data_IF_680561821751
#
_entry.id   IF_680561821751
#
_cell.length_a   1.000
_cell.length_b   1.000
_cell.length_c   1.000
_cell.angle_alpha   90.00
_cell.angle_beta   90.00
_cell.angle_gamma   90.00
#
_symmetry.space_group_name_H-M   'P 1'
#
loop_
_entity.id
_entity.type
_entity.pdbx_description
1 polymer ?
#
# COMPACT_ATOMS: atom_id res chain seq x y z
N UNK A 1 -11.13 -17.06 6.82
CA UNK A 1 -10.36 -15.77 7.07
C UNK A 1 -10.10 -15.06 8.68
N UNK A 2 -11.28 -14.98 9.12
CA UNK A 2 -11.37 -14.11 10.09
C UNK A 2 -10.62 -15.03 11.22
N UNK A 3 -10.80 -15.79 11.33
CA UNK A 3 -9.35 -16.74 12.45
C UNK A 3 -7.81 -16.77 12.45
N UNK A 4 -7.70 -16.55 10.95
CA UNK A 4 -6.66 -16.29 10.87
C UNK A 4 -6.17 -14.72 11.21
N UNK A 5 -7.30 -13.72 11.13
CA UNK A 5 -6.98 -12.70 11.40
C UNK A 5 -6.71 -12.51 13.16
N UNK A 6 -7.61 -12.92 13.76
CA UNK A 6 -7.30 -12.92 14.89
C UNK A 6 -6.30 -13.19 15.66
N UNK A 7 -5.52 -14.75 14.90
CA UNK A 7 -4.36 -15.49 15.33
C UNK A 7 -3.54 -14.51 15.06
N UNK A 8 -3.37 -13.49 14.23
CA UNK A 8 -2.38 -12.54 13.92
C UNK A 8 -2.55 -11.10 14.35
N UNK A 9 -3.75 -11.20 15.44
CA UNK A 9 -3.96 -9.75 16.10
C UNK A 9 -4.20 -8.67 15.26
N UNK A 10 -4.68 -8.86 13.74
CA UNK A 10 -5.25 -7.69 12.97
C UNK A 10 -6.85 -7.72 13.53
N UNK A 11 -7.22 -8.66 14.01
CA UNK A 11 -8.31 -8.19 14.87
C UNK A 11 -9.06 -8.94 16.31
N UNK A 12 -8.86 -8.22 16.71
CA UNK A 12 -9.24 -8.70 18.55
C UNK A 12 -10.55 -9.36 19.08
N UNK A 13 -11.92 -8.95 18.19
CA UNK A 13 -13.05 -9.37 18.44
C UNK A 13 -13.72 -9.61 16.96
N UNK A 14 -14.59 -10.67 17.24
CA UNK A 14 -15.77 -10.82 15.73
C UNK A 14 -17.23 -10.25 16.58
N UNK A 15 -17.53 -9.36 15.92
CA UNK A 15 -19.31 -9.64 16.23
C UNK A 15 -20.31 -10.28 15.30
N UNK A 16 -21.52 -10.86 16.20
CA UNK A 16 -22.42 -11.47 15.44
C UNK A 16 -23.14 -10.74 14.54
N UNK A 17 -23.55 -9.42 14.64
CA UNK A 17 -24.29 -8.66 14.26
C UNK A 17 -23.87 -7.22 13.87
N UNK A 18 -24.62 -6.44 13.20
CA UNK A 18 -24.17 -4.87 12.96
C UNK A 18 -24.53 -4.54 13.95
N UNK A 19 -25.88 -4.49 14.72
CA UNK A 19 -25.81 -3.64 16.31
C UNK A 19 -24.73 -4.10 17.46
N UNK A 20 -24.35 -5.17 17.27
CA UNK A 20 -23.24 -5.97 18.51
C UNK A 20 -22.24 -5.43 18.10
N UNK A 21 -21.84 -4.87 17.24
CA UNK A 21 -20.02 -4.74 16.21
C UNK A 21 -20.64 -3.09 16.86
N UNK A 22 -21.66 -2.06 16.54
CA UNK A 22 -22.24 -1.03 16.89
C UNK A 22 -21.71 -1.07 18.40
N UNK A 23 -22.15 -1.53 19.22
CA UNK A 23 -22.63 -1.43 20.80
C UNK A 23 -20.86 -2.04 21.34
N UNK A 24 -20.11 -2.63 20.78
CA UNK A 24 -18.92 -3.14 20.91
C UNK A 24 -17.96 -1.36 20.99
N UNK A 25 -18.06 -1.00 19.79
CA UNK A 25 -17.03 -0.14 19.31
C UNK A 25 -17.10 1.30 19.89
N UNK A 26 -18.78 1.25 20.39
CA UNK A 26 -19.65 2.55 21.42
C UNK A 26 -19.21 2.53 22.20
N UNK A 27 -19.06 1.61 23.57
CA UNK A 27 -18.68 0.95 24.73
C UNK A 27 -16.92 1.67 24.72
N UNK A 28 -16.11 0.84 23.80
CA UNK A 28 -14.80 1.01 24.08
C UNK A 28 -13.76 2.25 23.51
N UNK A 29 -14.71 2.96 22.80
CA UNK A 29 -14.57 4.59 22.44
C UNK A 29 -14.96 5.40 23.93
N UNK A 30 -16.09 4.94 24.72
CA UNK A 30 -16.27 5.56 25.78
C UNK A 30 -15.14 5.25 26.53
N UNK A 31 -14.80 4.03 26.56
CA UNK A 31 -13.77 3.30 27.55
C UNK A 31 -12.80 4.25 27.60
N UNK A 32 -12.54 4.98 26.24
CA UNK A 32 -10.85 5.03 25.17
C UNK A 32 -10.26 4.10 24.78
N UNK A 33 -10.64 3.06 25.04
CA UNK A 33 -9.69 1.61 24.54
C UNK A 33 -9.86 1.84 22.68
N UNK A 34 -8.76 1.16 22.46
CA UNK A 34 -8.50 0.84 21.02
C UNK A 34 -8.75 -0.49 21.12
N UNK A 35 -10.01 -0.57 19.94
CA UNK A 35 -10.53 -1.92 19.79
C UNK A 35 -11.01 -2.09 18.14
N UNK A 36 -10.24 -3.16 17.61
CA UNK A 36 -10.71 -3.87 16.03
C UNK A 36 -11.72 -5.22 16.39
N UNK A 37 -13.04 -4.49 15.55
CA UNK A 37 -14.20 -5.59 15.53
C UNK A 37 -14.56 -5.83 14.09
N UNK A 38 -14.38 -6.87 13.92
CA UNK A 38 -14.73 -7.63 12.44
C UNK A 38 -16.38 -8.03 12.24
N UNK A 39 -16.56 -7.88 11.40
CA UNK A 39 -18.12 -8.42 11.05
C UNK A 39 -18.22 -8.94 9.49
N UNK A 40 -18.63 -9.71 9.16
CA UNK A 40 -18.97 -11.04 8.04
C UNK A 40 -19.92 -9.75 7.51
N UNK A 41 -19.68 -9.28 6.42
CA UNK A 41 -21.00 -9.05 5.98
C UNK A 41 -20.64 -8.13 4.51
N UNK A 42 -21.65 -8.17 3.29
CA UNK A 42 -21.29 -7.50 2.17
C UNK A 42 -21.06 -6.15 2.64
N UNK A 43 -20.27 -5.28 1.84
CA UNK A 43 -19.85 -3.49 2.21
C UNK A 43 -21.10 -3.04 1.63
N UNK A 44 -21.75 -3.30 0.73
CA UNK A 44 -22.84 -2.58 -0.09
C UNK A 44 -23.97 -2.34 0.39
N UNK A 45 -24.11 -3.71 1.55
CA UNK A 45 -25.61 -3.72 2.61
C UNK A 45 -25.21 -2.75 4.01
N UNK A 46 -23.74 -2.91 4.30
CA UNK A 46 -23.30 -2.62 5.44
C UNK A 46 -22.95 -0.97 5.83
N UNK A 47 -22.51 -0.54 5.06
CA UNK A 47 -22.05 0.95 4.59
C UNK A 47 -23.19 1.71 4.53
N UNK A 48 -24.04 1.10 3.30
CA UNK A 48 -25.77 2.29 3.68
C UNK A 48 -26.17 2.32 4.97
N UNK A 49 -26.37 0.90 5.36
CA UNK A 49 -27.36 0.65 6.80
C UNK A 49 -26.85 1.48 8.17
N UNK A 50 -25.04 1.69 7.92
CA UNK A 50 -24.65 2.27 8.97
C UNK A 50 -24.77 3.62 8.64
N UNK A 51 -25.11 4.03 7.59
CA UNK A 51 -25.24 5.29 7.06
C UNK A 51 -26.56 6.10 7.85
N UNK A 52 -27.61 5.15 6.86
CA UNK A 52 -29.22 5.46 7.72
C UNK A 52 -29.43 5.34 9.01
N UNK A 53 -28.62 4.64 9.69
CA UNK A 53 -28.94 4.46 11.26
C UNK A 53 -28.06 5.89 12.25
N UNK A 54 -27.22 6.63 11.06
CA UNK A 54 -26.63 7.75 11.68
C UNK A 54 -25.15 7.48 12.18
N UNK A 55 -24.69 6.22 11.93
CA UNK A 55 -23.15 5.67 12.75
C UNK A 55 -22.29 7.05 12.99
N UNK A 56 -21.61 7.38 13.76
CA UNK A 56 -20.53 8.37 13.37
C UNK A 56 -19.40 7.86 12.93
N UNK A 57 -19.09 7.99 12.27
CA UNK A 57 -17.37 7.48 11.50
C UNK A 57 -16.47 9.24 11.35
N UNK A 58 -15.44 8.87 11.77
CA UNK A 58 -14.68 10.14 11.95
C UNK A 58 -13.64 9.85 10.73
N UNK A 59 -13.25 8.18 10.35
CA UNK A 59 -12.70 7.97 8.59
C UNK A 59 -13.52 6.70 8.60
N UNK A 60 -13.85 6.76 7.32
CA UNK A 60 -14.14 6.13 6.33
C UNK A 60 -13.37 5.60 5.03
N UNK A 61 -12.86 3.93 4.99
CA UNK A 61 -12.71 3.85 3.84
C UNK A 61 -12.72 2.53 3.27
N UNK A 62 -12.08 2.19 1.71
CA UNK A 62 -12.14 0.85 2.25
C UNK A 62 -10.63 0.02 1.29
N UNK A 63 -10.47 -1.25 1.50
CA UNK A 63 -9.78 -2.08 0.90
C UNK A 63 -10.44 -3.40 0.49
N UNK A 64 -11.34 -3.02 -0.33
CA UNK A 64 -12.10 -4.35 -0.81
C UNK A 64 -11.93 -5.05 -2.12
N UNK A 65 -11.76 -6.19 -2.58
CA UNK A 65 -11.57 -6.87 -3.15
C UNK A 65 -12.20 -6.15 -4.97
N UNK A 66 -12.32 -5.23 -5.36
CA UNK A 66 -12.88 -4.38 -6.06
C UNK A 66 -11.77 -4.29 -7.82
N UNK A 67 -10.34 -5.52 -7.25
CA UNK A 67 -9.69 -4.89 -8.71
C UNK A 67 -10.14 -5.54 -9.65
N UNK A 68 -11.60 -6.08 -10.02
CA UNK A 68 -11.70 -6.69 -11.49
C UNK A 68 -13.59 -6.69 -10.85
N UNK A 69 -14.51 -6.37 -11.59
CA UNK A 69 -15.81 -6.49 -11.29
C UNK A 69 -16.61 -7.93 -11.00
N UNK A 70 -15.38 -8.93 -11.71
CA UNK A 70 -16.01 -10.32 -11.11
C UNK A 70 -15.43 -11.43 -9.88
N UNK A 71 -14.73 -9.95 -8.87
CA UNK A 71 -14.47 -10.46 -7.71
C UNK A 71 -14.78 -9.67 -6.67
N UNK A 72 -16.40 -9.23 -6.91
CA UNK A 72 -16.95 -8.21 -5.72
C UNK A 72 -18.34 -9.07 -6.01
N UNK A 73 -19.01 -9.56 -4.98
CA UNK A 73 -19.86 -10.06 -4.81
C UNK A 73 -21.04 -9.27 -5.14
N UNK A 74 -22.24 -9.25 -5.42
CA UNK A 74 -23.38 -8.59 -6.07
C UNK A 74 -24.13 -9.17 -4.27
N UNK A 75 -24.64 -7.69 -4.23
CA UNK A 75 -25.32 -7.79 -2.29
C UNK A 75 -26.75 -8.54 -2.51
N UNK A 76 -27.27 -8.29 -3.90
CA UNK A 76 -28.43 -8.91 -3.98
C UNK A 76 -28.61 -11.04 -4.42
N UNK A 77 -27.35 -11.42 -4.22
CA UNK A 77 -27.40 -12.49 -4.15
C UNK A 77 -26.73 -13.33 -3.20
N UNK A 78 -26.75 -14.76 -2.93
CA UNK A 78 -26.15 -15.13 -1.98
C UNK A 78 -25.18 -15.98 -2.76
N UNK A 79 -24.00 -16.67 -1.91
CA UNK A 79 -22.88 -16.76 -2.50
C UNK A 79 -22.86 -17.79 -3.83
N UNK A 80 -23.55 -18.91 -3.30
CA UNK A 80 -24.21 -19.70 -4.20
C UNK A 80 -24.58 -19.47 -6.02
N UNK A 81 -25.27 -18.41 -5.20
CA UNK A 81 -26.52 -17.90 -6.80
C UNK A 81 -25.52 -16.88 -7.45
N UNK A 82 -24.65 -15.97 -7.23
CA UNK A 82 -23.28 -15.54 -7.71
C UNK A 82 -22.42 -16.29 -8.45
N UNK A 83 -21.99 -17.15 -7.89
CA UNK A 83 -21.35 -18.77 -8.55
C UNK A 83 -21.96 -18.63 -9.92
N UNK A 84 -22.94 -19.18 -9.41
CA UNK A 84 -23.95 -20.33 -10.78
C UNK A 84 -24.16 -19.09 -12.00
N UNK A 85 -24.33 -17.71 -11.58
CA UNK A 85 -24.37 -16.71 -12.11
C UNK A 85 -23.29 -16.03 -12.89
N UNK A 86 -22.50 -15.75 -12.41
CA UNK A 86 -20.88 -16.14 -12.89
C UNK A 86 -20.70 -17.35 -14.04
N UNK A 87 -21.10 -18.31 -13.71
CA UNK A 87 -20.65 -19.46 -15.06
C UNK A 87 -21.79 -19.31 -15.86
N UNK A 88 -22.97 -18.93 -15.49
CA UNK A 88 -23.78 -19.01 -16.98
C UNK A 88 -24.03 -17.77 -17.63
N UNK A 89 -23.86 -16.70 -16.78
CA UNK A 89 -24.07 -15.17 -17.68
C UNK A 89 -22.77 -14.59 -17.03
N UNK A 90 -21.57 -13.76 -16.92
CA UNK A 90 -20.46 -13.13 -16.44
C UNK A 90 -21.24 -11.77 -17.23
N UNK A 91 -21.78 -11.60 -17.99
CA UNK A 91 -22.24 -10.11 -18.29
C UNK A 91 -23.25 -9.61 -16.73
N UNK A 92 -23.86 -10.22 -17.08
CA UNK A 92 -25.08 -9.94 -15.76
C UNK A 92 -24.93 -10.01 -14.10
N UNK A 93 -23.64 -10.78 -13.93
CA UNK A 93 -23.21 -10.67 -12.70
C UNK A 93 -22.64 -9.66 -13.00
N UNK A 94 -21.40 -9.18 -13.72
CA UNK A 94 -20.78 -7.66 -13.86
C UNK A 94 -21.49 -6.66 -13.03
N UNK A 95 -23.08 -6.87 -14.19
CA UNK A 95 -23.65 -5.24 -14.16
C UNK A 95 -24.19 -5.51 -12.62
N UNK A 96 -24.67 -6.27 -11.85
CA UNK A 96 -25.02 -6.97 -10.51
C UNK A 96 -23.56 -6.73 -9.68
N UNK A 97 -22.57 -6.70 -9.68
CA UNK A 97 -21.67 -6.41 -8.89
C UNK A 97 -20.95 -4.64 -8.99
N UNK A 98 -21.33 -4.14 -9.71
CA UNK A 98 -20.74 -3.01 -10.39
C UNK A 98 -22.41 -2.02 -9.80
N UNK A 99 -23.19 -2.67 -9.79
CA UNK A 99 -24.35 -1.93 -9.11
C UNK A 99 -24.37 -1.54 -7.42
N UNK A 100 -24.02 -2.67 -7.25
CA UNK A 100 -23.61 -3.30 -5.39
C UNK A 100 -21.97 -2.45 -5.53
N UNK A 101 -21.22 -1.96 -5.89
CA UNK A 101 -20.33 -1.11 -5.96
C UNK A 101 -20.81 0.19 -5.77
N UNK A 102 -21.53 0.97 -6.70
CA UNK A 102 -22.10 2.06 -7.16
C UNK A 102 -23.12 2.27 -5.51
N UNK A 103 -23.59 1.17 -5.11
CA UNK A 103 -24.49 1.53 -3.37
C UNK A 103 -23.47 1.70 -2.30
N UNK A 104 -22.24 0.59 -2.49
CA UNK A 104 -21.29 1.21 -1.34
C UNK A 104 -20.57 2.18 -1.49
N UNK A 105 -20.00 2.89 -2.56
CA UNK A 105 -19.37 4.23 -3.21
C UNK A 105 -20.16 5.72 -2.67
N UNK A 106 -21.52 4.90 -2.47
CA UNK A 106 -23.05 5.84 -2.42
C UNK A 106 -22.53 6.26 -1.25
N UNK A 107 -22.40 5.17 -0.33
CA UNK A 107 -22.64 5.18 1.22
C UNK A 107 -21.55 6.33 1.84
N UNK A 108 -20.14 5.82 1.13
CA UNK A 108 -18.77 6.39 1.15
C UNK A 108 -19.15 8.03 0.92
N UNK A 109 -19.36 8.63 -0.04
CA UNK A 109 -19.74 9.97 -0.13
C UNK A 109 -21.04 10.56 0.53
N UNK A 110 -22.03 9.82 0.97
CA UNK A 110 -22.75 9.83 1.82
C UNK A 110 -22.22 10.42 3.35
N UNK A 111 -21.03 9.16 3.87
CA UNK A 111 -20.27 10.16 4.78
C UNK A 111 -19.44 11.35 4.99
N UNK A 112 -18.58 11.44 3.67
CA UNK A 112 -18.35 12.32 3.62
C UNK A 112 -19.08 13.72 3.90
N UNK A 113 -20.16 13.76 3.07
CA UNK A 113 -21.29 15.01 2.65
C UNK A 113 -21.54 14.85 4.07
N UNK A 114 -21.36 13.98 5.27
CA UNK A 114 -21.61 14.56 6.55
C UNK A 114 -20.37 14.91 7.94
N UNK A 115 -19.24 15.07 7.04
CA UNK A 115 -17.54 15.42 6.95
C UNK A 115 -17.03 14.79 8.01
N UNK A 116 -17.37 13.02 7.50
CA UNK A 116 -16.19 11.89 7.76
C UNK A 116 -15.12 12.00 6.74
N UNK A 117 -13.64 11.97 7.19
CA UNK A 117 -12.21 11.94 6.08
C UNK A 117 -12.52 10.24 5.79
N UNK A 118 -12.67 10.71 4.15
CA UNK A 118 -12.80 9.29 3.51
C UNK A 118 -12.24 9.25 2.06
N UNK A 119 -12.02 8.40 1.86
CA UNK A 119 -10.51 7.68 0.87
C UNK A 119 -10.56 6.22 0.62
N UNK A 120 -10.23 6.06 -0.93
CA UNK A 120 -10.08 4.90 -2.04
C UNK A 120 -8.43 4.12 -0.86
N UNK A 121 -8.37 3.08 -0.36
CA UNK A 121 -7.24 2.67 -0.31
C UNK A 121 -6.83 1.55 -1.42
N UNK A 122 -6.67 2.36 -2.86
CA UNK A 122 -6.11 1.29 -3.67
C UNK A 122 -6.79 0.61 -4.80
N UNK A 123 -8.01 0.86 -5.14
CA UNK A 123 -8.37 -0.93 -5.52
C UNK A 123 -8.99 0.39 -7.24
N UNK A 124 -9.92 -0.73 -7.96
CA UNK A 124 -10.71 -0.19 -8.88
C UNK A 124 -12.61 0.04 -8.52
N UNK A 125 -12.88 0.02 -7.24
CA UNK A 125 -13.89 0.16 -6.62
C UNK A 125 -15.02 1.60 -7.30
N UNK A 126 -14.61 2.51 -7.14
CA UNK A 126 -14.42 4.01 -7.78
C UNK A 126 -14.96 4.06 -9.54
N UNK A 127 -14.23 3.70 -10.04
CA UNK A 127 -14.62 3.29 -11.18
C UNK A 127 -15.45 2.38 -11.66
N UNK A 128 -15.27 1.13 -10.97
CA UNK A 128 -16.78 0.28 -11.52
C UNK A 128 -18.35 1.12 -11.53
N UNK A 129 -18.09 1.23 -9.71
CA UNK A 129 -19.10 2.21 -9.19
C UNK A 129 -19.45 3.36 -10.47
N UNK A 130 -18.44 4.15 -10.94
CA UNK A 130 -18.89 4.95 -11.73
C UNK A 130 -19.32 4.46 -13.14
N UNK A 131 -19.06 3.63 -13.61
CA UNK A 131 -19.58 2.37 -14.93
C UNK A 131 -21.08 1.78 -14.06
N UNK A 132 -21.26 1.44 -13.09
CA UNK A 132 -22.52 1.20 -12.75
C UNK A 132 -23.57 2.27 -12.50
N UNK A 133 -23.00 3.23 -13.04
CA UNK A 133 -24.18 4.82 -12.96
C UNK A 133 -23.92 5.57 -11.92
N UNK A 134 -22.93 5.27 -11.03
CA UNK A 134 -22.93 6.78 -9.83
C UNK A 134 -21.95 7.77 -9.80
N UNK A 135 -22.50 8.65 -10.58
CA UNK A 135 -21.49 10.24 -11.30
C UNK A 135 -20.56 10.28 -10.08
N UNK A 136 -20.69 10.69 -8.69
CA UNK A 136 -20.02 11.29 -7.69
C UNK A 136 -19.12 10.03 -7.10
N UNK A 137 -18.77 8.87 -7.48
CA UNK A 137 -17.73 7.90 -7.18
C UNK A 137 -16.26 8.42 -6.98
N UNK A 138 -16.28 9.44 -7.61
CA UNK A 138 -14.52 10.14 -7.52
C UNK A 138 -14.64 11.59 -6.49
N UNK A 139 -15.85 11.70 -5.92
CA UNK A 139 -15.92 13.05 -4.99
C UNK A 139 -14.67 12.93 -4.02
N UNK A 140 -14.69 11.64 -3.35
CA UNK A 140 -13.68 11.05 -2.55
C UNK A 140 -12.22 10.88 -3.28
N UNK A 141 -10.98 11.07 -2.26
CA UNK A 141 -9.66 10.81 -3.42
C UNK A 141 -9.61 9.63 -2.86
N UNK A 142 -8.44 8.78 -3.68
CA UNK A 142 -7.15 7.68 -3.05
C UNK A 142 -6.93 7.93 -2.59
N UNK A 143 -5.94 7.20 -1.39
CA UNK A 143 -5.22 7.69 -0.60
C UNK A 143 -3.68 8.07 -0.93
N UNK A 144 -3.52 7.68 -2.01
CA UNK A 144 -2.31 8.20 -2.43
C UNK A 144 -2.47 9.64 -3.05
N UNK A 145 -3.07 10.05 -3.43
CA UNK A 145 -3.25 11.88 -3.68
C UNK A 145 -3.52 12.26 -2.51
N UNK A 146 -4.33 12.07 -1.72
CA UNK A 146 -4.60 12.45 -0.10
C UNK A 146 -3.22 12.85 0.76
N UNK A 147 -2.76 11.53 0.77
CA UNK A 147 -1.70 11.34 2.05
C UNK A 147 -0.20 11.11 1.53
N UNK A 148 0.23 10.33 0.39
CA UNK A 148 1.04 9.60 0.13
C UNK A 148 2.25 10.10 -1.08
N UNK A 149 1.36 10.98 -1.84
CA UNK A 149 2.10 12.27 -2.93
C UNK A 149 3.57 13.10 -2.40
N UNK A 150 3.38 14.05 -1.25
CA UNK A 150 4.12 14.57 -0.89
C UNK A 150 5.56 13.82 -0.52
N UNK A 151 4.89 12.53 0.45
CA UNK A 151 6.43 11.33 0.50
C UNK A 151 7.15 10.93 -0.62
N UNK A 152 6.03 10.53 -1.71
CA UNK A 152 6.84 10.12 -3.25
C UNK A 152 7.11 11.14 -4.13
N UNK A 153 7.18 12.45 -3.63
CA UNK A 153 8.19 13.65 -4.09
C UNK A 153 9.73 13.54 -3.19
N UNK A 154 9.40 12.66 -2.38
CA UNK A 154 10.75 12.70 -1.56
C UNK A 154 11.32 11.54 -1.92
N UNK A 155 11.45 10.85 -2.68
CA UNK A 155 11.28 9.18 -3.08
C UNK A 155 10.94 8.16 -1.68
N UNK A 156 10.14 8.87 -0.79
CA UNK A 156 9.94 8.07 0.34
C UNK A 156 9.34 7.15 0.22
N UNK A 157 8.82 6.14 0.63
CA UNK A 157 8.23 4.79 0.40
C UNK A 157 8.88 3.69 1.22
N UNK A 158 7.71 2.31 0.77
CA UNK A 158 7.92 0.74 1.28
C UNK A 158 9.43 0.84 1.60
N UNK A 159 10.10 0.15 2.41
CA UNK A 159 11.69 -0.28 2.23
C UNK A 159 11.42 -1.78 2.99
N UNK A 160 11.39 -3.22 2.77
CA UNK A 160 10.99 -4.20 3.18
C UNK A 160 11.69 -5.08 3.18
N UNK A 161 12.22 -5.85 4.48
CA UNK A 161 13.35 -6.73 4.42
C UNK A 161 13.08 -7.99 4.95
N UNK A 162 13.75 -9.39 4.78
CA UNK A 162 13.11 -10.37 5.34
C UNK A 162 14.40 -11.08 5.59
N UNK A 163 14.08 -12.16 7.02
CA UNK A 163 15.75 -12.77 7.59
C UNK A 163 15.66 -14.23 6.80
N UNK A 164 16.35 -14.59 6.12
CA UNK A 164 16.13 -15.69 5.28
C UNK A 164 17.00 -16.76 6.69
N UNK A 165 17.21 -16.19 7.68
CA UNK A 165 17.34 -17.60 8.78
C UNK A 165 16.33 -18.37 9.45
N UNK A 166 14.94 -17.77 9.14
CA UNK A 166 13.60 -17.95 9.93
C UNK A 166 13.65 -17.62 11.35
N UNK A 167 14.82 -16.76 11.72
CA UNK A 167 14.91 -16.64 13.17
C UNK A 167 14.34 -15.43 13.39
N UNK A 168 13.24 -14.93 13.75
CA UNK A 168 12.63 -13.56 14.56
C UNK A 168 13.72 -12.79 15.42
N UNK A 169 15.23 -13.36 15.67
CA UNK A 169 16.01 -12.81 16.52
C UNK A 169 17.03 -11.88 15.63
N UNK A 170 16.87 -11.99 14.18
CA UNK A 170 17.73 -11.11 12.94
C UNK A 170 16.69 -10.49 12.68
N UNK A 171 15.37 -9.90 12.91
CA UNK A 171 14.62 -9.00 12.42
C UNK A 171 14.46 -8.01 13.77
N UNK A 172 14.53 -8.36 15.28
CA UNK A 172 14.94 -7.58 16.03
C UNK A 172 16.48 -7.27 15.86
N UNK A 173 17.60 -7.91 15.67
CA UNK A 173 18.77 -6.96 15.50
C UNK A 173 19.02 -6.25 14.68
N UNK A 174 18.26 -6.16 12.96
CA UNK A 174 17.80 -5.43 11.97
C UNK A 174 16.61 -4.15 12.88
N UNK A 175 16.10 -4.37 13.64
CA UNK A 175 15.21 -3.23 14.17
C UNK A 175 15.54 -2.33 14.93
N UNK A 176 16.72 -2.70 15.64
CA UNK A 176 18.16 -1.99 16.68
C UNK A 176 18.81 -1.09 15.36
N UNK A 177 19.42 -1.68 14.46
CA UNK A 177 20.06 -1.33 13.76
C UNK A 177 19.13 -0.05 12.69
N UNK A 178 17.85 0.10 12.78
CA UNK A 178 16.73 0.98 11.67
C UNK A 178 17.17 2.19 13.06
N UNK A 179 16.41 1.84 14.37
CA UNK A 179 16.60 2.45 15.44
C UNK A 179 18.06 3.74 15.56
N UNK A 180 19.48 2.79 15.32
CA UNK A 180 20.80 3.75 15.30
C UNK A 180 21.22 4.38 14.26
N UNK A 181 20.52 4.04 13.07
CA UNK A 181 20.70 4.66 11.73
C UNK A 181 19.87 6.23 11.68
N UNK A 182 18.51 5.99 12.36
CA UNK A 182 17.65 7.09 12.06
C UNK A 182 17.16 7.50 13.40
N UNK A 183 18.15 8.12 14.42
CA UNK A 183 17.90 8.18 15.51
C UNK A 183 16.83 9.39 15.80
N UNK A 184 17.14 10.71 14.96
CA UNK A 184 15.94 11.69 14.71
C UNK A 184 14.40 11.87 14.36
N UNK A 185 14.35 10.38 13.46
CA UNK A 185 13.20 9.82 13.13
C UNK A 185 11.99 9.02 14.18
N UNK A 186 11.12 10.02 14.97
CA UNK A 186 10.67 9.40 15.99
C UNK A 186 9.42 8.94 15.77
N UNK A 187 9.24 8.66 14.37
CA UNK A 187 7.86 8.02 13.64
C UNK A 187 8.08 6.78 13.69
N UNK A 188 9.33 6.54 12.96
CA UNK A 188 9.62 5.46 12.43
C UNK A 188 10.36 5.03 13.77
N UNK A 189 10.94 5.16 14.61
CA UNK A 189 11.52 4.74 15.80
C UNK A 189 10.09 4.06 16.56
N UNK A 190 8.86 4.97 16.49
CA UNK A 190 7.54 4.42 17.44
C UNK A 190 6.95 3.47 16.84
N UNK A 191 7.25 3.32 15.07
CA UNK A 191 6.93 2.47 14.75
C UNK A 191 7.59 0.74 14.64
N UNK A 192 8.85 1.26 14.71
CA UNK A 192 9.67 -0.55 14.63
C UNK A 192 9.25 -0.80 16.41
N UNK A 193 9.70 0.29 17.28
CA UNK A 193 9.13 -0.48 18.55
C UNK A 193 7.78 -1.12 18.59
N UNK A 194 6.55 -0.67 18.25
CA UNK A 194 5.17 -1.21 18.21
C UNK A 194 5.48 -2.40 17.55
N UNK A 195 5.81 -2.23 16.32
CA UNK A 195 5.90 -3.40 15.39
C UNK A 195 6.66 -5.51 16.03
N UNK A 196 7.72 -4.57 16.97
CA UNK A 196 8.27 -5.76 17.22
C UNK A 196 7.49 -6.44 18.41
N UNK A 197 6.68 -5.78 19.26
CA UNK A 197 5.83 -5.90 20.05
C UNK A 197 4.35 -6.50 19.28
N UNK A 198 3.95 -5.85 18.57
CA UNK A 198 2.39 -6.77 18.16
C UNK A 198 2.32 -6.95 17.13
N UNK A 199 3.56 -7.18 15.75
CA UNK A 199 3.12 -7.94 14.80
C UNK A 199 3.47 -9.01 14.64
N UNK A 200 2.57 -10.18 14.67
CA UNK A 200 2.90 -11.37 14.10
C UNK A 200 3.24 -12.10 13.05
N UNK A 201 4.59 -12.77 13.20
CA UNK A 201 5.17 -13.46 11.64
C UNK A 201 4.14 -14.14 11.08
N UNK A 202 3.80 -14.21 9.69
CA UNK A 202 2.62 -14.96 9.12
C UNK A 202 4.13 -16.04 7.90
N UNK A 203 4.80 -15.77 8.31
CA UNK A 203 6.23 -16.82 7.19
C UNK A 203 7.28 -16.15 8.02
N UNK A 204 8.29 -16.70 6.75
CA UNK A 204 9.73 -16.04 7.25
C UNK A 204 9.66 -14.42 8.24
N UNK A 205 10.37 -14.10 8.87
CA UNK A 205 10.42 -12.99 9.81
C UNK A 205 10.83 -11.76 8.47
N UNK A 206 9.71 -10.72 8.68
CA UNK A 206 9.89 -9.46 8.41
C UNK A 206 9.76 -8.35 8.82
N UNK A 207 10.34 -7.11 8.00
CA UNK A 207 9.35 -6.04 8.53
C UNK A 207 9.66 -5.19 7.07
N UNK A 208 8.58 -3.95 7.59
CA UNK A 208 8.88 -2.88 6.69
C UNK A 208 8.83 -1.45 7.23
N UNK A 209 9.77 -0.52 6.91
CA UNK A 209 9.37 0.55 7.10
C UNK A 209 9.41 2.08 6.18
N UNK A 210 9.42 2.87 6.09
CA UNK A 210 9.15 4.12 4.96
C UNK A 210 10.43 4.83 5.28
N UNK A 211 11.45 4.65 3.97
CA UNK A 211 12.70 5.94 3.82
C UNK A 211 12.44 6.38 2.62
N UNK A 212 12.73 7.32 2.64
CA UNK A 212 13.02 8.44 1.42
C UNK A 212 14.44 7.88 0.92
N UNK A 213 14.88 8.59 -0.33
CA UNK A 213 15.99 8.96 -1.43
C UNK A 213 17.08 9.54 -0.38
N UNK A 214 18.19 8.79 -0.29
CA UNK A 214 19.51 8.75 0.47
C UNK A 214 19.30 7.80 1.69
N UNK A 215 17.57 7.40 2.09
CA UNK A 215 18.00 6.76 3.55
C UNK A 215 18.13 4.90 3.13
N UNK A 216 17.39 4.16 2.33
CA UNK A 216 17.84 3.23 1.95
C UNK A 216 18.54 2.51 1.83
N UNK A 217 19.77 2.96 0.87
CA UNK A 217 21.07 2.29 0.37
C UNK A 217 22.40 2.43 1.84
N UNK A 218 21.74 3.47 2.83
CA UNK A 218 22.62 3.32 4.02
C UNK A 218 21.68 2.27 4.95
N UNK A 219 20.68 2.04 4.95
CA UNK A 219 20.45 0.61 5.74
C UNK A 219 20.44 -0.59 5.36
N UNK A 220 20.70 -0.28 3.33
CA UNK A 220 20.81 -1.82 2.72
C UNK A 220 22.53 -2.01 3.49
N UNK A 221 22.99 -0.99 3.02
CA UNK A 221 24.99 -1.30 3.72
C UNK A 221 24.60 -2.03 4.99
N UNK A 222 24.38 -1.10 5.91
CA UNK A 222 24.25 -1.54 7.07
C UNK A 222 23.93 -3.41 7.12
N UNK A 223 22.86 -3.37 6.99
CA UNK A 223 22.13 -4.85 6.88
C UNK A 223 23.02 -5.60 6.24
N UNK A 224 23.88 -5.68 5.01
CA UNK A 224 25.09 -6.07 4.41
C UNK A 224 26.44 -6.38 5.16
N UNK A 225 26.74 -5.39 6.21
CA UNK A 225 28.27 -5.78 6.81
C UNK A 225 27.15 -6.44 7.98
N UNK A 226 25.93 -6.42 8.57
CA UNK A 226 25.65 -6.82 9.76
C UNK A 226 26.18 -8.54 9.25
N UNK A 227 25.24 -8.82 7.82
CA UNK A 227 25.73 -10.20 7.76
C UNK A 227 27.25 -10.42 7.38
N UNK A 228 28.33 -9.52 7.27
CA UNK A 228 29.14 -9.55 6.73
C UNK A 228 30.12 -10.13 8.36
N UNK A 229 29.70 -9.39 9.36
CA UNK A 229 29.89 -9.83 10.58
C UNK A 229 29.26 -10.82 11.65
N UNK A 230 28.49 -10.99 11.43
CA UNK A 230 27.42 -12.44 11.82
C UNK A 230 26.64 -12.19 12.33
N UNK A 231 26.69 -11.29 12.71
CA UNK A 231 25.45 -10.17 13.70
C UNK A 231 24.07 -10.86 13.92
N UNK A 232 23.62 -11.49 11.93
CA UNK A 232 22.36 -12.15 11.95
C UNK A 232 23.03 -13.26 11.04
N UNK A 233 22.10 -14.49 11.18
CA UNK A 233 22.41 -15.66 11.28
C UNK A 233 22.91 -15.97 9.42
N UNK A 234 22.04 -15.04 8.47
CA UNK A 234 21.47 -15.64 6.81
C UNK A 234 21.45 -14.16 6.35
N UNK A 235 21.96 -14.37 4.77
CA UNK A 235 21.05 -13.14 4.18
C UNK A 235 19.82 -12.39 4.48
N UNK A 236 20.06 -11.18 4.19
CA UNK A 236 18.70 -10.29 4.50
C UNK A 236 18.21 -9.94 2.97
N UNK A 237 17.11 -9.96 2.46
CA UNK A 237 16.74 -9.65 1.20
C UNK A 237 15.93 -8.95 1.64
N UNK A 238 16.06 -7.83 0.67
CA UNK A 238 15.83 -6.33 0.71
C UNK A 238 14.92 -6.16 -0.58
N UNK A 239 13.22 -5.21 -0.16
CA UNK A 239 12.32 -5.06 -1.44
C UNK A 239 11.91 -3.88 -0.79
N UNK A 240 10.70 -3.77 -1.93
CA UNK A 240 10.32 -2.79 -1.76
C UNK A 240 8.56 -3.59 -2.24
N UNK A 241 7.63 -2.27 -1.92
CA UNK A 241 6.05 -2.73 -2.62
C UNK A 241 6.59 -2.30 -3.96
N UNK A 242 5.74 -2.74 -4.61
CA UNK A 242 5.40 -2.62 -6.08
C UNK A 242 5.17 -1.19 -6.75
N UNK A 243 4.04 -0.92 -5.37
CA UNK A 243 3.52 0.85 -5.46
C UNK A 243 4.35 0.87 -4.53
N UNK A 244 5.27 2.13 -5.47
CA UNK A 244 6.68 2.70 -4.73
C UNK A 244 7.23 4.28 -5.68
N UNK A 245 7.56 5.05 -4.97
CA UNK A 245 7.38 6.82 -6.17
C UNK A 245 7.68 6.59 -7.32
N UNK A 246 8.41 5.92 -8.27
CA UNK A 246 8.60 5.56 -9.44
C UNK A 246 8.28 4.39 -10.07
N UNK A 247 7.58 3.55 -9.59
CA UNK A 247 7.60 1.76 -10.22
C UNK A 247 6.48 1.49 -10.54
N UNK A 248 4.98 2.79 -10.77
CA UNK A 248 4.38 2.61 -10.74
C UNK A 248 3.16 3.66 -12.07
N UNK A 249 2.31 2.85 -12.45
CA UNK A 249 1.45 3.56 -13.26
C UNK A 249 -0.28 3.02 -13.44
N UNK A 250 -1.02 3.72 -13.20
CA UNK A 250 -2.09 3.10 -12.30
C UNK A 250 -3.39 4.46 -12.07
N UNK A 251 -4.17 4.70 -13.34
CA UNK A 251 -5.09 5.60 -13.43
C UNK A 251 -6.38 4.86 -12.93
N UNK A 252 -7.35 6.02 -12.02
CA UNK A 252 -7.84 5.67 -11.37
C UNK A 252 -8.21 5.00 -10.28
N UNK A 253 -6.62 4.60 -9.43
CA UNK A 253 -6.53 4.17 -8.33
C UNK A 253 -5.05 4.89 -7.69
N UNK A 254 -3.72 3.64 -7.62
CA UNK A 254 -2.95 4.24 -7.04
C UNK A 254 -2.27 5.54 -7.61
N UNK A 255 -1.67 5.53 -8.15
CA UNK A 255 -0.91 6.45 -8.67
C UNK A 255 -1.43 7.83 -9.58
N UNK A 256 -2.99 7.76 -9.28
CA UNK A 256 -3.93 8.75 -10.00
C UNK A 256 -4.23 10.06 -9.79
N UNK A 257 -4.09 10.97 -10.60
CA UNK A 257 -4.62 12.42 -10.66
C UNK A 257 -3.04 12.87 -10.68
N UNK A 258 -1.87 12.16 -11.45
CA UNK A 258 -1.12 12.78 -11.42
C UNK A 258 -1.03 14.12 -12.89
N UNK A 259 -0.15 15.46 -11.85
CA UNK A 259 -0.32 16.49 -12.90
C UNK A 259 -0.36 16.75 -14.48
N UNK A 260 0.50 15.66 -14.92
CA UNK A 260 0.93 15.62 -16.04
C UNK A 260 0.35 14.54 -16.98
N UNK A 261 -0.65 13.63 -16.36
CA UNK A 261 -1.10 12.68 -16.43
C UNK A 261 -0.24 11.59 -16.86
N UNK A 262 0.84 11.10 -16.35
CA UNK A 262 1.93 10.20 -16.82
C UNK A 262 1.38 8.75 -15.59
N UNK A 263 0.33 9.06 -14.78
CA UNK A 263 -0.32 7.83 -14.35
C UNK A 263 -1.16 7.25 -15.92
N UNK A 264 -1.16 7.28 -16.54
CA UNK A 264 -1.82 6.51 -17.56
C UNK A 264 -0.95 5.83 -18.64
N UNK A 265 0.21 5.96 -18.70
CA UNK A 265 1.38 5.55 -19.40
C UNK A 265 2.20 4.67 -18.81
N UNK A 266 2.92 4.12 -19.82
CA UNK A 266 3.48 3.26 -18.77
C UNK A 266 4.99 3.06 -18.73
N UNK A 267 5.74 4.01 -19.42
CA UNK A 267 7.06 4.66 -19.43
C UNK A 267 7.97 4.38 -17.99
N UNK A 268 7.26 5.28 -16.98
CA UNK A 268 7.73 5.43 -16.05
C UNK A 268 8.28 3.62 -15.04
N UNK A 269 7.01 3.13 -14.64
CA UNK A 269 7.43 1.58 -14.49
C UNK A 269 8.39 0.70 -15.58
N UNK A 270 8.25 0.91 -16.61
CA UNK A 270 8.98 0.11 -17.36
C UNK A 270 10.71 0.49 -17.19
N UNK A 271 10.88 2.52 -16.99
CA UNK A 271 12.36 2.73 -16.99
C UNK A 271 12.52 2.26 -15.24
N UNK A 272 11.66 2.36 -14.82
CA UNK A 272 12.08 2.10 -13.29
C UNK A 272 12.51 0.53 -13.00
N UNK A 273 12.20 -0.34 -14.01
CA UNK A 273 13.03 -1.97 -14.08
C UNK A 273 13.96 -1.91 -14.88
N UNK A 274 14.12 -1.01 -15.93
CA UNK A 274 15.47 -1.03 -16.81
C UNK A 274 16.36 -0.27 -15.80
N UNK A 275 16.33 0.91 -15.16
CA UNK A 275 17.25 1.53 -14.28
C UNK A 275 17.90 0.35 -12.95
N UNK A 276 16.96 -0.34 -12.70
CA UNK A 276 17.27 -1.28 -11.02
C UNK A 276 17.64 -2.45 -11.82
N UNK A 277 17.50 -3.04 -12.83
CA UNK A 277 18.00 -3.96 -13.57
C UNK A 277 19.83 -3.81 -14.17
N UNK A 278 19.85 -2.17 -14.51
CA UNK A 278 21.31 -1.96 -15.33
C UNK A 278 21.90 -1.59 -13.89
N UNK A 279 21.45 -0.70 -12.63
CA UNK A 279 22.34 -0.81 -11.32
C UNK A 279 22.84 -2.25 -10.34
N UNK A 280 21.92 -3.19 -11.31
CA UNK A 280 22.49 -4.63 -10.70
C UNK A 280 20.93 -5.29 -9.15
N UNK A 281 19.97 -4.78 -9.20
CA UNK A 281 19.02 -5.32 -8.83
C UNK A 281 19.15 -7.18 -8.79
N UNK A 282 18.96 -7.77 -7.42
CA UNK A 282 18.94 -9.35 -7.78
C UNK A 282 18.01 -10.22 -8.29
N UNK A 283 16.57 -9.34 -8.47
CA UNK A 283 15.64 -9.49 -8.87
C UNK A 283 14.52 -8.12 -9.53
N UNK A 284 14.07 -8.27 -10.89
CA UNK A 284 13.44 -6.98 -11.05
C UNK A 284 11.92 -8.06 -11.65
N UNK A 285 10.66 -7.30 -11.52
CA UNK A 285 9.79 -7.55 -12.08
C UNK A 285 8.60 -6.58 -12.93
N UNK A 286 8.01 -6.96 -14.36
CA UNK A 286 7.48 -6.11 -14.75
C UNK A 286 5.57 -6.83 -14.46
N UNK A 287 4.57 -6.20 -13.90
CA UNK A 287 3.45 -7.24 -14.03
C UNK A 287 2.24 -6.04 -14.16
N UNK A 288 1.04 -6.62 -13.72
CA UNK A 288 0.10 -5.78 -13.49
C UNK A 288 -0.92 -5.48 -12.04
N UNK A 289 0.48 -6.29 -10.77
CA UNK A 289 -0.01 -5.77 -9.27
C UNK A 289 -0.85 -6.66 -8.94
N UNK A 290 -0.64 -7.84 -9.02
CA UNK A 290 -1.23 -9.49 -8.32
C UNK A 290 -2.70 -9.55 -8.74
N UNK A 291 -3.17 -9.37 -9.47
CA UNK A 291 -4.68 -9.18 -9.36
C UNK A 291 -5.57 -8.14 -9.95
N UNK A 292 -5.11 -6.76 -9.10
CA UNK A 292 -5.21 -5.62 -8.94
C UNK A 292 -4.87 -4.46 -10.42
N UNK A 293 -5.92 -3.96 -11.00
CA UNK A 293 -5.86 -3.02 -11.74
C UNK A 293 -5.43 -3.94 -13.37
N UNK A 294 -5.84 -5.75 -13.29
CA UNK A 294 -5.31 -6.04 -14.99
C UNK A 294 -5.98 -5.31 -15.70
N UNK A 295 -5.47 -5.00 -17.05
CA UNK A 295 -5.71 -4.44 -17.79
C UNK A 295 -5.45 -2.51 -17.53
N UNK A 296 -5.43 -2.31 -16.26
CA UNK A 296 -5.24 -1.04 -16.31
C UNK A 296 -4.25 -0.15 -15.69
N UNK A 297 -3.24 -1.34 -15.30
CA UNK A 297 -1.91 -0.34 -14.12
C UNK A 297 -0.97 -1.43 -14.24
N UNK A 298 0.25 -0.87 -14.37
CA UNK A 298 1.47 -1.85 -14.82
C UNK A 298 2.43 -1.22 -13.21
N UNK A 299 3.38 -2.20 -13.17
CA UNK A 299 3.84 -2.57 -12.09
C UNK A 299 5.82 -2.85 -12.43
N UNK A 300 6.52 -2.66 -11.36
CA UNK A 300 7.99 -2.81 -11.35
C UNK A 300 8.33 -3.01 -9.98
N UNK A 301 8.80 -4.12 -9.96
CA UNK A 301 8.96 -4.80 -8.63
C UNK A 301 10.28 -4.86 -8.36
N UNK A 302 11.32 -4.75 -7.21
CA UNK A 302 13.04 -4.73 -7.28
C UNK A 302 13.06 -5.68 -5.73
N UNK A 303 13.99 -6.01 -5.91
CA UNK A 303 14.59 -7.09 -4.57
C UNK A 303 16.00 -6.93 -4.57
N UNK A 304 17.03 -6.60 -3.52
CA UNK A 304 18.41 -6.95 -3.12
C UNK A 304 18.47 -8.00 -2.72
N UNK A 305 19.48 -8.62 -2.71
CA UNK A 305 19.94 -9.28 -1.08
C UNK A 305 21.27 -8.93 -0.45
N UNK A 306 21.39 -8.74 0.46
CA UNK A 306 22.09 -8.18 1.36
C UNK A 306 23.36 -9.97 1.92
N UNK A 307 24.03 -10.10 1.43
CA UNK A 307 24.61 -11.53 1.42
C UNK A 307 26.34 -11.19 2.43
N UNK A 308 26.60 -10.03 3.17
CA UNK A 308 27.56 -9.56 3.39
C UNK A 308 29.27 -9.99 2.41
N UNK A 309 29.04 -9.93 1.49
CA UNK A 309 29.51 -9.65 0.23
C UNK A 309 30.62 -8.26 -0.41
N UNK A 310 31.34 -7.72 -0.92
CA UNK A 310 31.69 -6.30 -1.56
C UNK A 310 30.86 -6.22 -2.86
N UNK A 311 30.22 -7.15 -3.41
CA UNK A 311 29.72 -7.05 -4.61
C UNK A 311 28.56 -6.51 -4.18
N UNK A 312 27.32 -7.16 -2.90
CA UNK A 312 26.52 -7.17 -2.77
C UNK A 312 26.35 -5.71 -2.38
N UNK A 313 27.32 -5.00 -1.86
CA UNK A 313 27.52 -3.66 -1.12
C UNK A 313 27.27 -2.64 -2.80
N UNK A 314 28.28 -3.01 -3.11
CA UNK A 314 27.53 -2.20 -4.49
C UNK A 314 26.57 -2.00 -5.22
N UNK A 315 26.05 -3.25 -5.23
CA UNK A 315 24.47 -3.34 -5.71
C UNK A 315 23.96 -2.28 -4.84
N UNK A 316 24.03 -3.04 -3.79
CA UNK A 316 22.35 -2.28 -2.84
C UNK A 316 22.78 -0.56 -2.72
N UNK A 317 24.24 -0.46 -2.91
CA UNK A 317 23.84 1.18 -2.97
C UNK A 317 23.79 1.84 -4.22
N UNK A 318 23.98 1.31 -5.18
CA UNK A 318 22.98 1.73 -6.74
C UNK A 318 22.04 1.88 -6.58
N UNK A 319 21.21 0.49 -6.56
CA UNK A 319 20.08 0.08 -6.24
C UNK A 319 19.35 1.16 -5.51
N UNK A 320 19.61 0.92 -4.33
CA UNK A 320 18.73 1.33 -3.24
C UNK A 320 19.53 2.98 -3.47
N UNK A 321 19.65 3.48 -4.00
CA UNK A 321 19.69 4.84 -4.29
C UNK A 321 19.10 5.48 -5.77
N UNK A 322 18.92 4.87 -6.54
CA UNK A 322 18.50 5.15 -7.94
C UNK A 322 17.18 4.91 -8.02
N UNK A 323 16.47 3.96 -7.15
CA UNK A 323 15.55 3.61 -7.43
C UNK A 323 14.68 4.72 -6.58
N UNK A 324 14.54 5.06 -5.64
CA UNK A 324 14.05 6.15 -4.86
C UNK A 324 13.90 7.37 -5.85
N UNK A 325 15.32 7.73 -6.13
CA UNK A 325 15.55 8.32 -7.20
C UNK A 325 14.81 8.94 -8.72
N UNK A 326 14.56 7.89 -8.72
CA UNK A 326 13.80 8.00 -10.00
C UNK A 326 12.30 8.22 -9.50
N UNK A 327 11.73 8.07 -8.12
CA UNK A 327 10.72 8.66 -7.85
C UNK A 327 10.47 10.39 -7.38
N UNK A 328 11.40 10.97 -7.42
CA UNK A 328 11.84 12.43 -7.33
C UNK A 328 11.79 12.95 -8.63
N UNK A 329 12.71 12.19 -9.32
CA UNK A 329 12.69 12.84 -10.67
C UNK A 329 11.31 13.02 -11.77
N UNK A 330 10.35 11.47 -11.30
CA UNK A 330 9.09 11.14 -12.09
C UNK A 330 8.18 12.70 -11.23
N UNK A 331 8.32 12.96 -10.17
CA UNK A 331 7.40 13.70 -9.01
C UNK A 331 7.88 14.97 -10.24
N UNK A 332 9.25 15.62 -9.95
CA UNK A 332 9.98 16.81 -10.52
C UNK A 332 9.72 17.03 -12.10
N UNK A 333 9.87 16.03 -12.59
CA UNK A 333 9.54 16.01 -14.29
C UNK A 333 8.00 16.32 -14.65
N UNK A 334 6.42 16.04 -13.50
CA UNK A 334 5.64 16.45 -13.79
C UNK A 334 5.54 17.75 -13.36
N UNK A 335 6.23 18.40 -12.55
CA UNK A 335 6.28 19.78 -12.06
C UNK A 335 5.53 20.22 -10.60
N UNK A 336 5.72 18.73 -9.63
CA UNK A 336 5.43 19.09 -7.95
C UNK A 336 6.60 19.89 -7.58
N UNK A 337 6.43 21.04 -7.43
CA UNK A 337 7.57 21.75 -6.49
C UNK A 337 7.92 21.26 -4.94
N UNK A 338 7.78 20.49 -4.35
CA UNK A 338 7.85 19.48 -3.67
C UNK A 338 9.00 18.72 -3.70
N UNK A 339 8.31 18.23 -5.26
CA UNK A 339 10.07 16.97 -5.43
C UNK A 339 11.20 18.08 -6.37
N UNK A 340 10.78 19.21 -6.93
CA UNK A 340 12.03 19.87 -7.27
C UNK A 340 12.45 20.20 -6.11
N UNK A 341 12.09 20.95 -4.91
CA UNK A 341 13.09 21.45 -4.14
C UNK A 341 13.65 20.42 -3.31
N UNK A 342 12.76 18.97 -3.19
CA UNK A 342 13.69 17.30 -2.72
C UNK A 342 14.42 17.25 -3.76
N UNK A 343 14.88 17.41 -4.79
CA UNK A 343 15.54 17.51 -5.50
C UNK A 343 17.00 18.01 -5.65
N UNK A 344 16.71 19.20 -5.50
CA UNK A 344 17.55 20.17 -4.83
C UNK A 344 18.74 20.45 -3.65
N UNK A 345 17.82 19.93 -2.66
CA UNK A 345 18.24 19.95 -1.13
C UNK A 345 19.24 18.43 -0.90
N UNK A 346 19.07 17.38 -1.88
CA UNK A 346 19.26 16.23 -1.48
C UNK A 346 20.30 15.76 -2.91
N UNK A 347 20.91 16.37 -4.03
CA UNK A 347 21.67 16.62 -5.22
C UNK A 347 21.11 16.07 -6.02
N UNK A 348 19.68 16.08 -6.19
CA UNK A 348 19.06 14.83 -7.56
C UNK A 348 19.21 15.62 -8.56
N UNK A 349 20.20 15.51 -9.69
CA UNK A 349 20.11 16.30 -10.99
C UNK A 349 19.26 15.88 -11.38
N UNK A 350 18.79 17.56 -12.05
CA UNK A 350 17.87 17.43 -13.04
C UNK A 350 17.69 18.31 -14.28
N UNK A 351 18.63 17.90 -15.10
CA UNK A 351 19.14 18.51 -16.35
C UNK A 351 18.13 19.58 -16.86
N UNK A 352 17.54 18.95 -17.64
CA UNK A 352 16.42 19.93 -18.31
C UNK A 352 15.63 20.85 -17.18
N UNK A 353 15.99 21.32 -15.81
CA UNK A 353 15.94 22.09 -15.32
C UNK A 353 16.86 23.25 -14.65
N UNK A 354 18.43 22.71 -15.13
CA UNK A 354 19.31 23.21 -14.79
C UNK A 354 19.91 24.19 -16.05
N UNK A 355 18.94 25.18 -16.56
CA UNK A 355 19.57 26.29 -17.39
C UNK A 355 19.61 27.33 -17.04
#
# INVERSE_FOLDING_TARGET
RVNRRLETRYLDEVADSLEDAIARCTKAKAERRGLSVGLVGNAADLFPKLLAMGFPADIVTDQTSAHDPLSYLPNDLSEDAAKELLERNPQEFIRRSRAAMAAHCQAMVGYMDQGAEVFDYGNSLRREAQLGGYDRAFDYPGFLPAYIRPQFCEGRGPFRWVALSGDPADIAATDRAVLEEFPGDESLARWIRLAGERVAFQGLPSRICWLGYGERHRLGLRFNEMVKRGEVKAPIVIGRDHLDSGSVASPYRETEAMIDGSDAIADWPLLNALVNTASGATWVSIHHGGGVGIGRSIHAGMVCLADGTDLAAEKLSRVLLTDPGMGVIRHADAGYDHAIDTAAQRGVRLPMRES
#
